data_IF_390576468482
#
_entry.id   IF_390576468482
#
_cell.length_a   1.000
_cell.length_b   1.000
_cell.length_c   1.000
_cell.angle_alpha   90.00
_cell.angle_beta   90.00
_cell.angle_gamma   90.00
#
_symmetry.space_group_name_H-M   'P 1'
#
loop_
_entity.id
_entity.type
_entity.pdbx_description
1 polymer ?
#
# COMPACT_ATOMS: atom_id res chain seq x y z
N UNK A 1 2.26 8.14 -6.48
CA UNK A 1 1.71 6.78 -6.66
C UNK A 1 0.20 6.48 -5.17
N UNK A 2 0.03 7.31 -3.99
CA UNK A 2 -0.87 7.02 -3.25
C UNK A 2 -2.10 7.55 -3.71
N UNK A 3 -1.96 8.64 -4.45
CA UNK A 3 -3.20 9.55 -4.58
C UNK A 3 -4.02 8.92 -5.98
N UNK A 4 -3.29 8.42 -5.99
CA UNK A 4 -4.40 7.82 -7.96
C UNK A 4 -5.09 6.19 -7.07
N UNK A 5 -4.04 6.06 -5.74
CA UNK A 5 -5.05 4.63 -5.32
C UNK A 5 -6.10 4.74 -3.39
N UNK A 6 -6.29 6.38 -3.52
CA UNK A 6 -6.77 6.33 -2.12
C UNK A 6 -8.55 6.67 -2.28
N UNK A 7 -8.23 7.74 -2.93
CA UNK A 7 -10.23 8.03 -3.58
C UNK A 7 -10.24 8.36 -4.91
N UNK A 8 -12.13 7.98 -5.10
CA UNK A 8 -12.21 8.41 -6.25
C UNK A 8 -12.06 10.05 -6.57
N UNK A 9 -12.25 11.19 -5.98
CA UNK A 9 -12.43 12.27 -5.76
C UNK A 9 -10.41 12.72 -5.93
N UNK A 10 -9.48 11.93 -5.36
CA UNK A 10 -8.51 12.44 -5.77
C UNK A 10 -7.83 12.23 -7.57
N UNK A 11 -8.69 10.93 -7.89
CA UNK A 11 -8.31 10.50 -9.19
C UNK A 11 -9.13 11.83 -10.14
N UNK A 12 -10.28 12.29 -9.67
CA UNK A 12 -11.05 13.31 -10.48
C UNK A 12 -10.41 14.76 -10.11
N UNK A 13 -9.84 14.88 -9.08
CA UNK A 13 -9.14 16.42 -9.30
C UNK A 13 -8.13 16.27 -9.96
N UNK A 14 -7.39 14.84 -9.67
CA UNK A 14 -6.01 14.76 -10.67
C UNK A 14 -6.19 15.36 -12.15
N UNK A 15 -7.55 14.41 -12.49
CA UNK A 15 -7.62 15.24 -13.88
C UNK A 15 -7.87 15.96 -14.35
N UNK A 16 -8.60 17.04 -13.52
CA UNK A 16 -9.43 18.69 -13.40
C UNK A 16 -8.01 19.16 -13.37
N UNK A 17 -6.82 18.92 -13.20
CA UNK A 17 -5.48 19.71 -12.58
C UNK A 17 -4.49 19.23 -13.62
N UNK A 18 -5.23 18.19 -14.98
CA UNK A 18 -4.42 18.15 -15.97
C UNK A 18 -3.12 17.41 -16.14
N UNK A 19 -3.71 16.02 -14.37
CA UNK A 19 -2.42 15.48 -14.49
C UNK A 19 -1.98 14.54 -15.49
N UNK A 20 -3.10 14.00 -16.30
CA UNK A 20 -3.30 13.64 -17.41
C UNK A 20 -2.24 13.57 -18.73
N UNK A 21 -1.91 14.92 -19.10
CA UNK A 21 -1.40 15.34 -20.41
C UNK A 21 0.29 15.14 -20.04
N UNK A 22 0.29 16.02 -18.47
CA UNK A 22 2.06 15.69 -17.52
C UNK A 22 2.46 14.69 -18.26
N UNK A 23 1.26 12.87 -17.51
CA UNK A 23 1.80 12.23 -17.09
C UNK A 23 2.21 10.99 -18.34
N UNK A 24 1.47 11.36 -19.59
CA UNK A 24 1.51 11.82 -21.12
C UNK A 24 2.83 11.77 -21.48
N UNK A 25 3.60 13.36 -21.72
CA UNK A 25 4.68 13.84 -22.19
C UNK A 25 5.98 12.84 -21.32
N UNK A 26 5.44 12.66 -19.63
CA UNK A 26 6.64 11.64 -18.52
C UNK A 26 6.89 10.47 -19.47
N UNK A 27 5.51 9.81 -19.89
CA UNK A 27 6.01 8.52 -20.54
C UNK A 27 6.78 8.69 -21.95
N UNK A 28 6.67 9.22 -22.77
CA UNK A 28 7.31 9.78 -23.70
C UNK A 28 8.83 10.21 -23.88
N UNK A 29 8.79 10.96 -22.71
CA UNK A 29 10.30 11.64 -22.37
C UNK A 29 10.66 11.28 -20.84
N UNK A 30 10.73 10.42 -20.01
CA UNK A 30 10.87 10.59 -18.61
C UNK A 30 12.42 9.38 -18.95
N UNK A 31 12.93 8.97 -17.76
CA UNK A 31 13.53 7.88 -17.65
C UNK A 31 12.74 6.68 -17.65
N UNK A 32 13.02 5.54 -17.49
CA UNK A 32 12.69 4.20 -17.03
C UNK A 32 11.99 4.07 -16.09
N UNK A 33 12.23 4.30 -15.21
CA UNK A 33 11.66 4.18 -13.99
C UNK A 33 10.50 5.11 -13.86
N UNK A 34 10.34 6.80 -14.66
CA UNK A 34 9.29 7.52 -14.47
C UNK A 34 7.99 6.93 -14.88
N UNK A 35 8.97 6.79 -16.43
CA UNK A 35 8.05 5.78 -17.67
C UNK A 35 6.90 4.43 -17.21
N UNK A 36 7.73 4.05 -16.07
CA UNK A 36 7.10 2.85 -15.47
C UNK A 36 5.89 3.32 -14.91
N UNK A 37 6.02 4.00 -13.62
CA UNK A 37 5.74 5.11 -13.15
C UNK A 37 3.89 5.72 -13.26
N UNK A 38 4.99 6.58 -14.25
CA UNK A 38 3.45 7.37 -15.27
C UNK A 38 2.66 6.07 -16.09
N UNK A 39 2.90 5.00 -16.61
CA UNK A 39 2.14 4.33 -17.70
C UNK A 39 1.41 3.68 -16.32
N UNK A 40 1.57 3.28 -15.00
CA UNK A 40 1.06 2.52 -14.11
C UNK A 40 0.11 3.52 -13.83
N UNK A 41 0.35 4.98 -13.48
CA UNK A 41 -0.78 6.00 -12.91
C UNK A 41 -1.79 5.75 -13.98
N UNK A 42 -1.37 5.97 -15.07
CA UNK A 42 -2.41 5.89 -16.27
C UNK A 42 -3.51 4.73 -17.08
N UNK A 43 -2.84 3.80 -16.27
CA UNK A 43 -3.69 2.64 -16.16
C UNK A 43 -4.85 3.27 -14.78
N UNK A 44 -4.15 3.33 -13.99
CA UNK A 44 -5.14 3.74 -12.83
C UNK A 44 -6.26 4.44 -13.20
N UNK A 45 -5.69 5.64 -14.09
CA UNK A 45 -6.75 6.65 -14.39
C UNK A 45 -7.54 6.48 -15.59
N UNK A 46 -7.25 5.65 -16.51
CA UNK A 46 -8.24 5.13 -17.31
C UNK A 46 -9.38 3.99 -16.51
N UNK A 47 -9.33 3.35 -15.86
CA UNK A 47 -10.17 2.41 -15.35
C UNK A 47 -11.51 3.19 -15.11
N UNK A 48 -11.39 4.06 -14.26
CA UNK A 48 -12.65 5.15 -13.96
C UNK A 48 -13.67 6.05 -14.79
N UNK A 49 -12.54 6.22 -15.97
CA UNK A 49 -13.74 6.66 -17.42
C UNK A 49 -14.52 5.02 -17.82
N UNK A 50 -13.94 4.05 -17.93
CA UNK A 50 -14.85 3.41 -18.53
C UNK A 50 -15.91 2.55 -17.37
N UNK A 51 -15.98 3.10 -16.27
CA UNK A 51 -16.73 3.33 -15.27
C UNK A 51 -17.96 4.15 -15.38
N UNK A 52 -17.27 5.24 -16.02
CA UNK A 52 -18.34 6.85 -15.93
C UNK A 52 -19.36 6.29 -16.96
N UNK A 53 -18.24 5.86 -18.24
CA UNK A 53 -19.31 5.41 -19.64
C UNK A 53 -20.24 4.55 -19.45
N UNK A 54 -20.55 3.19 -18.82
CA UNK A 54 -20.91 2.37 -18.40
C UNK A 54 -22.04 2.59 -17.29
N UNK A 55 -22.35 3.66 -16.21
CA UNK A 55 -23.40 4.64 -15.99
C UNK A 55 -23.82 5.50 -16.76
N UNK A 56 -22.98 6.28 -17.31
CA UNK A 56 -24.36 6.87 -18.13
C UNK A 56 -24.83 6.69 -19.02
N UNK A 57 -24.51 5.43 -19.60
CA UNK A 57 -25.00 4.88 -20.14
C UNK A 57 -26.03 3.53 -19.67
N UNK A 58 -26.31 3.78 -18.74
CA UNK A 58 -27.08 2.62 -17.68
C UNK A 58 -28.65 3.17 -18.01
N UNK A 59 -28.73 3.54 -19.09
CA UNK A 59 -30.65 3.48 -19.07
C UNK A 59 -31.33 3.05 -19.84
N UNK A 60 -30.54 1.64 -20.52
CA UNK A 60 -31.52 0.50 -20.50
C UNK A 60 -30.59 -0.52 -20.93
N UNK A 61 -30.48 -1.37 -20.11
CA UNK A 61 -31.18 -2.96 -20.20
C UNK A 61 -29.90 -3.49 -21.00
N UNK A 62 -28.94 -4.97 -20.31
CA UNK A 62 -28.47 -5.61 -20.99
C UNK A 62 -28.20 -6.57 -19.45
N UNK A 63 -28.56 -7.97 -19.41
CA UNK A 63 -28.17 -8.96 -18.28
C UNK A 63 -27.32 -9.57 -18.10
N UNK A 64 -26.35 -9.63 -17.33
CA UNK A 64 -25.56 -10.91 -16.64
C UNK A 64 -25.80 -10.70 -15.03
N UNK A 65 -26.09 -11.72 -14.70
CA UNK A 65 -25.85 -12.46 -13.08
C UNK A 65 -25.10 -12.19 -11.78
N UNK A 66 -25.10 -11.74 -11.18
CA UNK A 66 -24.06 -11.95 -10.05
C UNK A 66 -24.71 -11.92 -8.43
N UNK A 67 -24.59 -12.19 -7.60
CA UNK A 67 -25.39 -12.61 -6.04
C UNK A 67 -25.28 -11.20 -5.56
N UNK A 68 -26.77 -11.19 -5.05
CA UNK A 68 -27.27 -9.84 -3.53
C UNK A 68 -26.58 -10.97 -2.64
N UNK A 69 -25.89 -10.58 -2.13
CA UNK A 69 -24.71 -10.90 -0.75
C UNK A 69 -25.46 -9.73 0.07
N UNK A 70 -26.76 -10.24 0.96
CA UNK A 70 -27.53 -10.02 1.92
C UNK A 70 -26.87 -9.52 3.23
N UNK A 71 -26.62 -8.53 3.76
CA UNK A 71 -26.37 -8.62 5.50
C UNK A 71 -24.73 -9.41 5.56
N UNK A 72 -23.66 -8.55 6.82
CA UNK A 72 -24.62 -8.48 8.24
C UNK A 72 -23.80 -6.96 9.07
N UNK A 73 -24.34 -6.27 9.02
CA UNK A 73 -23.95 -5.53 10.32
C UNK A 73 -23.49 -6.36 11.70
N UNK A 74 -22.15 -6.07 12.13
CA UNK A 74 -21.86 -6.93 13.30
C UNK A 74 -20.44 -6.50 13.56
N UNK A 75 -20.47 -5.12 14.36
CA UNK A 75 -19.68 -4.88 15.25
C UNK A 75 -19.17 -6.57 16.70
N UNK A 76 -18.52 -6.27 16.29
CA UNK A 76 -17.28 -6.82 17.79
C UNK A 76 -15.39 -6.88 18.04
N UNK A 77 -15.08 -5.82 18.13
CA UNK A 77 -13.81 -6.11 18.64
C UNK A 77 -13.83 -7.21 19.95
N UNK A 78 -13.11 -7.95 19.70
CA UNK A 78 -12.34 -8.59 21.36
C UNK A 78 -11.24 -9.17 20.79
N UNK A 79 -10.37 -8.09 21.37
CA UNK A 79 -8.79 -9.02 21.92
C UNK A 79 -8.65 -9.82 22.64
N UNK A 80 -8.14 -10.95 22.47
CA UNK A 80 -7.28 -11.87 23.03
C UNK A 80 -7.20 -13.61 22.23
N UNK A 81 -5.77 -13.39 22.57
CA UNK A 81 -5.14 -14.69 22.65
C UNK A 81 -6.27 -16.12 22.51
N UNK A 82 -5.76 -17.13 21.99
CA UNK A 82 -7.61 -18.04 22.08
C UNK A 82 -8.26 -18.58 21.45
N UNK A 83 -8.55 -18.01 20.25
CA UNK A 83 -8.99 -18.22 18.96
C UNK A 83 -8.96 -19.26 17.55
N UNK A 84 -7.76 -20.45 17.96
CA UNK A 84 -7.48 -21.20 17.07
C UNK A 84 -8.45 -22.25 16.22
N UNK A 85 -9.47 -22.49 17.34
CA UNK A 85 -10.50 -23.29 17.35
C UNK A 85 -11.73 -23.31 16.45
N UNK A 86 -11.79 -21.95 16.59
CA UNK A 86 -13.30 -21.29 16.14
C UNK A 86 -12.94 -20.66 14.37
N UNK A 87 -11.74 -20.66 14.12
CA UNK A 87 -11.16 -19.69 12.59
C UNK A 87 -11.31 -21.14 11.30
N UNK A 88 -12.20 -20.70 10.32
CA UNK A 88 -11.87 -21.43 8.77
C UNK A 88 -10.32 -21.53 8.77
N UNK A 89 -10.60 -22.82 8.05
CA UNK A 89 -8.98 -22.96 7.66
C UNK A 89 -8.01 -21.95 6.77
N UNK A 90 -8.92 -21.51 5.93
CA UNK A 90 -8.84 -20.06 4.64
C UNK A 90 -8.04 -18.82 5.87
N UNK A 91 -9.11 -18.78 6.87
CA UNK A 91 -8.29 -17.50 7.86
C UNK A 91 -7.23 -18.43 8.71
N UNK A 92 -6.78 -19.27 8.92
CA UNK A 92 -5.53 -19.71 9.55
C UNK A 92 -4.46 -19.74 8.50
N UNK A 93 -4.87 -20.27 7.03
CA UNK A 93 -3.78 -20.15 6.24
C UNK A 93 -3.74 -18.58 6.16
N UNK A 94 -4.53 -17.35 6.10
CA UNK A 94 -3.83 -16.61 5.64
C UNK A 94 -3.37 -15.78 6.89
N UNK A 95 -3.43 -16.40 8.12
CA UNK A 95 -2.53 -15.71 9.66
C UNK A 95 -1.39 -15.88 9.30
N UNK A 96 -0.93 -17.44 8.89
CA UNK A 96 0.39 -18.07 8.66
C UNK A 96 0.90 -17.33 7.81
N UNK A 97 0.44 -17.05 6.42
CA UNK A 97 1.08 -16.60 5.31
C UNK A 97 1.60 -14.92 5.95
N UNK A 98 0.79 -14.11 6.66
CA UNK A 98 1.34 -12.69 7.22
C UNK A 98 1.85 -12.64 8.27
N UNK A 99 2.17 -13.86 8.80
CA UNK A 99 3.14 -13.83 10.14
C UNK A 99 4.74 -14.63 9.13
N UNK A 100 4.48 -15.43 8.56
CA UNK A 100 6.00 -15.46 7.97
C UNK A 100 6.37 -14.26 6.82
N UNK A 101 5.73 -13.86 6.27
CA UNK A 101 5.77 -12.68 5.50
C UNK A 101 6.56 -11.52 6.31
N UNK A 102 5.78 -11.26 7.41
CA UNK A 102 6.46 -10.34 8.45
C UNK A 102 7.78 -10.56 8.90
N UNK A 103 7.50 -11.68 9.58
CA UNK A 103 9.29 -12.49 10.04
C UNK A 103 10.16 -11.98 8.82
N UNK A 104 10.54 -12.83 7.10
CA UNK A 104 10.39 -12.32 6.39
C UNK A 104 11.30 -10.49 5.82
N UNK A 105 10.00 -9.94 6.19
CA UNK A 105 10.34 -8.67 5.86
C UNK A 105 11.00 -7.79 6.97
N UNK A 106 10.52 -8.59 8.30
CA UNK A 106 12.12 -7.64 9.01
C UNK A 106 13.29 -8.26 9.40
N UNK A 107 13.53 -9.25 8.71
CA UNK A 107 14.95 -10.39 8.31
C UNK A 107 15.92 -9.67 7.12
N UNK A 108 14.88 -8.95 6.47
CA UNK A 108 15.72 -8.14 5.00
C UNK A 108 15.96 -6.81 5.65
N UNK A 109 15.09 -6.16 6.76
CA UNK A 109 15.18 -4.95 7.15
C UNK A 109 16.32 -4.71 8.19
N UNK A 110 16.76 -5.85 8.44
CA UNK A 110 17.49 -5.81 9.42
C UNK A 110 18.93 -6.12 9.15
N UNK A 111 19.19 -7.26 8.32
CA UNK A 111 20.02 -7.22 7.05
C UNK A 111 20.92 -5.83 6.13
N UNK A 112 19.32 -5.31 6.01
CA UNK A 112 19.90 -3.99 4.94
C UNK A 112 20.52 -2.55 6.18
N UNK A 113 20.15 -2.60 7.41
CA UNK A 113 20.14 -1.74 8.17
C UNK A 113 21.46 -2.24 8.54
N UNK A 114 22.42 -3.09 8.38
CA UNK A 114 23.66 -3.57 8.70
C UNK A 114 23.50 -3.55 10.42
N UNK A 115 22.40 -3.59 10.95
CA UNK A 115 22.17 -4.23 12.29
C UNK A 115 23.16 -5.55 12.67
N UNK A 116 23.93 -4.61 13.96
CA UNK A 116 24.75 -6.13 14.45
C UNK A 116 23.84 -6.97 14.47
N UNK A 117 24.19 -8.76 14.26
CA UNK A 117 23.16 -9.47 14.36
C UNK A 117 23.18 -10.27 15.71
N UNK A 118 24.38 -9.15 16.68
CA UNK A 118 24.74 -9.95 18.30
C UNK A 118 23.83 -9.27 19.14
N UNK A 119 22.58 -7.98 18.63
CA UNK A 119 21.81 -7.97 19.59
C UNK A 119 20.86 -9.08 19.77
N UNK A 120 21.17 -10.35 20.43
CA UNK A 120 20.61 -11.33 21.36
C UNK A 120 20.34 -10.56 22.47
N UNK A 121 19.90 -10.70 23.86
CA UNK A 121 19.32 -9.60 24.82
C UNK A 121 20.53 -9.77 25.36
N UNK A 122 20.86 -8.68 25.22
CA UNK A 122 22.01 -7.96 26.37
C UNK A 122 22.04 -6.60 26.49
N UNK A 123 22.88 -5.92 27.64
CA UNK A 123 21.95 -4.55 28.15
C UNK A 123 22.52 -3.36 27.41
N UNK A 124 21.59 -2.38 27.12
CA UNK A 124 21.00 -0.96 27.04
C UNK A 124 22.31 -0.24 26.74
N UNK A 125 23.98 -0.41 27.14
CA UNK A 125 24.93 0.33 26.93
C UNK A 125 25.15 0.94 25.84
N UNK A 126 24.84 0.08 24.68
CA UNK A 126 25.31 0.46 23.49
C UNK A 126 24.09 1.23 22.54
N UNK A 127 23.43 1.75 22.63
CA UNK A 127 22.14 2.75 23.13
C UNK A 127 22.78 4.56 23.50
N UNK A 128 23.54 3.94 24.75
CA UNK A 128 24.10 5.61 24.81
C UNK A 128 25.63 5.88 24.22
N UNK A 129 26.09 5.25 23.52
CA UNK A 129 27.16 5.66 22.55
C UNK A 129 26.99 6.14 21.50
N UNK A 130 25.65 5.73 20.46
CA UNK A 130 24.81 6.83 19.60
C UNK A 130 24.44 7.78 19.94
N UNK A 131 23.82 8.22 20.60
CA UNK A 131 23.31 9.88 21.66
C UNK A 131 24.66 10.54 21.79
N UNK A 132 25.94 9.99 21.96
CA UNK A 132 26.99 11.12 22.47
C UNK A 132 27.88 11.59 21.07
N UNK A 133 27.23 10.69 19.92
CA UNK A 133 27.85 11.27 18.67
C UNK A 133 27.15 12.13 17.70
N UNK A 134 26.28 12.71 18.69
CA UNK A 134 25.34 14.11 18.00
C UNK A 134 26.29 15.36 17.97
N UNK A 135 27.26 15.13 16.65
CA UNK A 135 28.05 16.75 16.75
C UNK A 135 27.29 17.56 15.50
N UNK A 136 26.09 18.22 15.71
CA UNK A 136 26.13 18.76 14.64
C UNK A 136 27.24 19.95 14.13
N UNK A 137 27.56 19.88 12.91
CA UNK A 137 28.53 20.60 12.26
C UNK A 137 27.65 21.07 11.08
N UNK A 138 26.84 21.89 11.18
CA UNK A 138 26.33 22.83 10.04
C UNK A 138 27.80 23.24 9.06
N UNK A 139 27.25 23.00 8.20
CA UNK A 139 28.74 23.18 6.91
C UNK A 139 28.54 24.61 6.83
N UNK A 140 29.54 25.83 6.51
CA UNK A 140 29.52 27.31 6.10
C UNK A 140 29.84 27.39 4.73
N UNK A 141 28.67 27.88 3.93
CA UNK A 141 28.57 28.43 3.16
C UNK A 141 28.00 27.62 1.34
#
# INVERSE_FOLDING_TARGET
MVLAHRSYGDRAAMAEAGASSALLELTLVGTALAQKRASRILEILRADKGKQVAEDASGVVATVSAPQERGCRGEESVDGEFADAGMSAEKRAVRQLVQQSLQSNMRRIVRRARLPQDLAPAPTESLKALTASSTSKSLPF
#
